data_IF_222112547889
#
_entry.id   IF_222112547889
#
_cell.length_a   1.000
_cell.length_b   1.000
_cell.length_c   1.000
_cell.angle_alpha   90.00
_cell.angle_beta   90.00
_cell.angle_gamma   90.00
#
_symmetry.space_group_name_H-M   'P 1'
#
loop_
_entity.id
_entity.type
_entity.pdbx_description
1 polymer ?
#
# COMPACT_ATOMS: atom_id res chain seq x y z
N UNK A 1 -27.69 -0.61 -2.59
CA UNK A 1 -27.18 -0.32 -3.63
C UNK A 1 -28.50 0.01 -4.39
N UNK A 2 -29.40 -0.76 -3.93
CA UNK A 2 -30.82 -0.67 -4.80
C UNK A 2 -31.52 0.83 -4.57
N UNK A 3 -31.37 1.42 -3.22
CA UNK A 3 -32.07 2.57 -2.61
C UNK A 3 -31.16 3.36 -2.88
N UNK A 4 -30.24 3.70 -3.89
CA UNK A 4 -29.08 4.38 -3.84
C UNK A 4 -29.41 5.00 -5.24
N UNK A 5 -30.13 4.14 -6.34
CA UNK A 5 -30.38 4.50 -7.55
C UNK A 5 -31.48 6.17 -7.66
N UNK A 6 -32.13 5.85 -6.63
CA UNK A 6 -33.16 7.52 -6.80
C UNK A 6 -33.15 8.43 -5.45
N UNK A 7 -32.05 7.86 -4.80
CA UNK A 7 -32.35 8.40 -3.53
C UNK A 7 -30.51 8.82 -2.95
N UNK A 8 -30.19 9.54 -2.25
CA UNK A 8 -28.71 10.01 -1.79
C UNK A 8 -29.18 9.36 -0.42
N UNK A 9 -28.41 8.33 -0.01
CA UNK A 9 -27.79 7.38 1.18
C UNK A 9 -27.06 7.37 1.90
N UNK A 10 -26.98 7.77 3.09
CA UNK A 10 -26.01 8.28 4.27
C UNK A 10 -25.70 6.92 4.67
N UNK A 11 -24.90 6.47 4.83
CA UNK A 11 -24.51 5.63 5.87
C UNK A 11 -22.87 5.69 6.82
N UNK A 12 -23.51 6.00 7.83
CA UNK A 12 -22.24 6.00 8.80
C UNK A 12 -22.25 4.63 9.65
N UNK A 13 -21.06 4.22 9.47
CA UNK A 13 -20.69 3.32 10.12
C UNK A 13 -18.67 3.09 10.49
N UNK A 14 -18.09 2.37 11.43
CA UNK A 14 -17.02 2.38 11.48
C UNK A 14 -16.08 1.09 10.86
N UNK A 15 -17.14 0.47 10.12
CA UNK A 15 -16.85 -1.13 9.08
C UNK A 15 -16.74 -0.62 7.82
N UNK A 16 -15.20 -0.27 7.55
CA UNK A 16 -14.64 -0.14 6.28
C UNK A 16 -14.39 -0.76 4.85
N UNK A 17 -14.39 -2.30 5.46
CA UNK A 17 -15.17 -2.86 4.59
C UNK A 17 -16.77 -2.79 3.40
N UNK A 18 -17.68 -2.59 4.37
CA UNK A 18 -18.77 -2.78 4.23
C UNK A 18 -18.75 -1.30 3.23
N UNK A 19 -18.20 -0.11 3.94
CA UNK A 19 -18.23 1.46 3.12
C UNK A 19 -17.51 1.15 1.85
N UNK A 20 -16.11 0.15 1.63
CA UNK A 20 -16.16 0.21 0.16
C UNK A 20 -17.04 -1.16 -0.56
N UNK A 21 -17.67 -2.03 -0.44
CA UNK A 21 -18.37 -2.20 -0.65
C UNK A 21 -19.63 -1.80 -1.45
N UNK A 22 -20.21 -0.91 -1.14
CA UNK A 22 -21.59 0.05 -1.19
C UNK A 22 -21.41 1.62 -0.96
N UNK A 23 -20.96 1.96 -0.75
CA UNK A 23 -20.48 3.30 -1.07
C UNK A 23 -19.55 3.99 -2.05
N UNK A 24 -20.32 4.72 -2.79
CA UNK A 24 -19.44 5.50 -3.84
C UNK A 24 -18.84 6.96 -3.43
N UNK A 25 -19.10 7.27 -2.48
CA UNK A 25 -18.12 8.70 -1.73
C UNK A 25 -17.85 8.52 -0.36
N UNK A 26 -16.93 8.68 0.07
CA UNK A 26 -16.42 8.97 1.80
C UNK A 26 -16.06 10.25 1.84
N UNK A 27 -16.50 11.03 3.64
CA UNK A 27 -16.41 11.57 4.17
C UNK A 27 -15.74 11.20 5.23
N UNK A 28 -14.69 11.89 5.58
CA UNK A 28 -13.90 11.15 6.16
C UNK A 28 -14.25 12.41 7.71
N UNK A 29 -14.67 11.96 8.91
CA UNK A 29 -14.44 13.64 9.88
C UNK A 29 -13.48 12.83 11.38
N UNK A 30 -12.70 13.36 11.28
CA UNK A 30 -11.75 13.43 12.58
C UNK A 30 -11.57 14.94 13.52
N UNK A 31 -11.70 14.82 14.78
CA UNK A 31 -12.14 16.07 15.57
C UNK A 31 -13.28 16.81 15.33
N UNK A 32 -14.39 16.34 14.32
CA UNK A 32 -15.08 17.56 14.29
C UNK A 32 -14.96 18.18 12.64
N UNK A 33 -13.89 17.65 12.03
CA UNK A 33 -13.47 18.42 10.89
C UNK A 33 -13.47 17.00 9.72
N UNK A 34 -13.62 17.50 8.47
CA UNK A 34 -13.51 16.50 7.55
C UNK A 34 -12.37 16.43 7.06
N UNK A 35 -11.88 15.60 6.79
CA UNK A 35 -10.41 15.11 6.54
C UNK A 35 -10.33 14.76 5.09
N UNK A 36 -11.17 14.10 4.95
CA UNK A 36 -11.40 13.49 3.17
C UNK A 36 -12.70 13.93 2.97
N UNK A 37 -13.12 14.36 1.41
CA UNK A 37 -14.70 13.79 0.99
C UNK A 37 -14.03 13.68 -0.79
N UNK A 38 -13.84 12.15 -0.81
CA UNK A 38 -13.30 11.66 -1.84
C UNK A 38 -14.86 10.75 -2.46
N UNK A 39 -14.50 10.18 -3.91
CA UNK A 39 -14.95 9.02 -4.37
C UNK A 39 -14.07 7.67 -2.94
N UNK A 40 -14.94 6.62 -3.53
CA UNK A 40 -14.02 5.32 -2.68
C UNK A 40 -12.64 4.92 -3.84
N UNK A 41 -13.18 5.25 -4.82
CA UNK A 41 -11.74 4.57 -6.33
C UNK A 41 -10.89 5.59 -5.72
N UNK A 42 -11.31 6.88 -6.04
CA UNK A 42 -10.34 8.10 -5.44
C UNK A 42 -9.37 7.95 -4.18
N UNK A 43 -10.22 8.18 -3.12
CA UNK A 43 -9.42 7.57 -1.95
C UNK A 43 -8.60 6.59 -2.36
N UNK A 44 -8.81 5.18 -2.81
CA UNK A 44 -7.67 4.14 -3.21
C UNK A 44 -6.39 4.50 -3.65
N UNK A 45 -7.16 5.38 -4.91
CA UNK A 45 -6.26 5.51 -5.86
C UNK A 45 -5.22 6.71 -5.51
N UNK A 46 -5.62 7.48 -4.75
CA UNK A 46 -4.86 8.71 -3.98
C UNK A 46 -3.66 8.72 -3.14
N UNK A 47 -3.77 7.38 -2.28
CA UNK A 47 -3.07 6.58 -1.64
C UNK A 47 -2.21 5.66 -1.85
N UNK A 48 -2.50 5.01 -3.08
CA UNK A 48 -1.79 4.48 -4.43
C UNK A 48 -0.28 4.91 -4.60
N UNK A 49 -0.17 5.95 -4.38
CA UNK A 49 1.17 6.74 -4.90
C UNK A 49 2.58 5.92 -4.65
N UNK A 50 2.34 5.06 -3.46
CA UNK A 50 2.94 4.09 -3.38
C UNK A 50 2.60 2.24 -3.32
N UNK A 51 3.26 2.11 -4.63
CA UNK A 51 2.84 0.44 -5.01
C UNK A 51 3.37 0.19 -4.12
N UNK A 52 2.85 -0.55 -3.39
CA UNK A 52 3.20 -1.76 -1.74
C UNK A 52 2.90 -3.37 -3.38
N UNK A 53 4.47 -3.75 -3.29
CA UNK A 53 4.41 -5.46 -4.09
C UNK A 53 4.52 -6.12 -2.52
N UNK A 54 4.06 -7.22 -2.44
CA UNK A 54 4.63 -8.50 -2.06
C UNK A 54 4.62 -9.23 -3.09
N UNK A 55 6.20 -9.59 -2.56
CA UNK A 55 7.22 -10.58 -3.77
C UNK A 55 7.61 -11.92 -2.55
N UNK A 56 7.10 -13.02 -2.86
CA UNK A 56 7.29 -14.15 -2.73
C UNK A 56 8.61 -14.83 -3.76
N UNK A 57 9.96 -14.98 -2.85
CA UNK A 57 11.03 -15.38 -3.42
C UNK A 57 11.75 -16.31 -2.81
N UNK A 58 12.80 -17.45 -3.47
CA UNK A 58 13.26 -18.35 -2.71
C UNK A 58 14.32 -18.15 -2.80
N UNK A 59 15.40 -18.11 -1.87
CA UNK A 59 16.27 -17.62 -1.84
C UNK A 59 17.08 -17.15 -0.29
N UNK A 60 18.24 -16.84 -0.34
CA UNK A 60 19.07 -16.43 1.00
C UNK A 60 18.44 -14.99 1.56
N UNK A 61 18.14 -14.82 2.11
CA UNK A 61 17.18 -13.75 2.88
C UNK A 61 17.91 -12.39 2.49
N UNK A 62 19.31 -11.91 3.15
CA UNK A 62 20.25 -11.16 3.07
C UNK A 62 20.40 -10.38 1.65
N UNK A 63 20.72 -11.94 0.75
CA UNK A 63 21.40 -11.91 -0.90
C UNK A 63 19.88 -10.81 -1.55
N UNK A 64 18.91 -11.32 -1.24
CA UNK A 64 17.27 -11.11 -1.66
C UNK A 64 17.08 -9.84 -1.55
N UNK A 65 17.23 -9.47 0.34
CA UNK A 65 16.97 -7.58 0.40
C UNK A 65 18.25 -6.71 -0.12
N UNK A 66 19.56 -7.59 0.31
CA UNK A 66 20.38 -6.47 -1.03
C UNK A 66 20.13 -6.30 -2.50
N UNK A 67 19.74 -7.33 -3.20
CA UNK A 67 19.28 -7.33 -4.27
C UNK A 67 18.08 -5.96 -4.29
N UNK A 68 16.95 -6.83 -3.81
CA UNK A 68 15.79 -5.80 -3.44
C UNK A 68 15.97 -4.08 -3.59
N UNK A 69 16.66 -3.77 -2.54
CA UNK A 69 17.00 -2.49 -1.96
C UNK A 69 18.21 -1.80 -3.18
N UNK A 70 18.77 -2.36 -3.63
CA UNK A 70 19.69 -1.94 -5.05
C UNK A 70 18.81 -1.75 -6.50
N UNK A 71 17.61 -2.13 -6.57
CA UNK A 71 17.08 -1.71 -7.63
C UNK A 71 16.72 -0.32 -7.80
N UNK A 72 17.06 0.42 -8.83
CA UNK A 72 16.23 1.59 -9.42
C UNK A 72 14.33 1.48 -9.14
N UNK A 73 13.94 2.66 -8.55
CA UNK A 73 12.77 2.86 -8.17
C UNK A 73 11.63 1.69 -7.03
N UNK A 74 12.66 1.32 -6.06
CA UNK A 74 12.17 1.10 -4.69
C UNK A 74 13.00 1.62 -3.62
N UNK A 75 12.13 2.22 -2.77
CA UNK A 75 11.90 3.32 -2.10
C UNK A 75 12.06 2.03 -0.64
N UNK A 76 11.66 1.03 -0.72
CA UNK A 76 11.94 0.43 0.65
C UNK A 76 11.31 -0.97 0.09
N UNK A 77 12.33 -2.16 1.29
CA UNK A 77 12.04 -3.50 0.69
C UNK A 77 12.58 -4.43 2.08
N UNK A 78 11.53 -4.95 2.84
CA UNK A 78 12.01 -5.82 4.11
C UNK A 78 11.18 -6.73 3.93
N UNK A 79 11.64 -8.03 4.62
CA UNK A 79 10.67 -9.15 4.86
C UNK A 79 10.27 -9.10 5.62
N UNK A 80 9.05 -10.06 5.48
CA UNK A 80 7.59 -10.02 6.36
C UNK A 80 7.98 -11.16 7.45
N UNK A 81 8.83 -12.20 7.25
CA UNK A 81 9.10 -13.03 7.73
C UNK A 81 7.79 -14.43 8.11
N UNK A 82 7.41 -14.48 6.74
CA UNK A 82 6.27 -15.31 6.30
C UNK A 82 7.26 -16.29 5.61
N UNK A 83 7.36 -17.44 6.02
CA UNK A 83 8.24 -19.04 5.66
C UNK A 83 7.25 -19.67 5.15
N UNK A 84 6.87 -19.69 3.95
CA UNK A 84 6.30 -20.97 2.88
C UNK A 84 7.48 -21.94 3.27
N UNK A 85 7.49 -23.43 2.48
CA UNK A 85 8.22 -24.55 2.92
C UNK A 85 9.66 -23.89 2.33
N UNK A 86 10.05 -22.67 1.73
CA UNK A 86 11.08 -22.90 0.87
C UNK A 86 11.48 -21.02 0.30
N UNK A 87 10.16 -20.41 0.95
CA UNK A 87 10.37 -19.11 0.32
C UNK A 87 10.24 -18.06 1.43
N UNK A 88 10.77 -17.21 1.42
CA UNK A 88 10.14 -16.01 1.73
C UNK A 88 9.69 -14.26 1.75
N UNK A 89 8.51 -13.89 1.95
CA UNK A 89 7.93 -13.03 1.73
C UNK A 89 8.43 -11.34 1.85
N UNK A 90 8.54 -11.07 1.14
CA UNK A 90 9.04 -9.51 1.52
C UNK A 90 8.05 -8.30 0.66
N UNK A 91 7.71 -7.56 1.26
CA UNK A 91 7.45 -6.28 1.06
C UNK A 91 8.47 -5.19 0.40
N UNK A 92 7.79 -4.68 -0.69
CA UNK A 92 8.34 -3.91 -1.59
C UNK A 92 7.69 -2.20 -1.87
N UNK A 93 8.29 -1.21 -1.62
CA UNK A 93 7.44 -0.14 -1.79
C UNK A 93 8.30 0.36 -3.12
N UNK A 94 7.85 0.83 -4.10
CA UNK A 94 7.98 1.62 -5.00
C UNK A 94 8.03 3.20 -4.82
N UNK A 95 9.32 3.69 -5.54
CA UNK A 95 8.77 5.35 -5.89
C UNK A 95 7.68 5.43 -6.87
N UNK A 96 6.98 6.58 -6.29
CA UNK A 96 5.73 7.55 -7.00
C UNK A 96 5.49 7.39 -8.41
N UNK A 97 4.63 6.32 -8.81
CA UNK A 97 4.80 6.37 -10.24
C UNK A 97 5.39 5.17 -11.24
N UNK A 98 6.00 4.51 -10.35
CA UNK A 98 7.30 3.62 -11.23
C UNK A 98 6.92 2.00 -11.03
N UNK A 99 6.55 1.58 -11.97
CA UNK A 99 6.17 0.32 -11.92
C UNK A 99 7.63 -0.55 -12.20
N UNK A 100 7.46 -1.06 -11.12
CA UNK A 100 9.02 -2.27 -10.94
C UNK A 100 8.45 -3.55 -11.19
N UNK A 101 7.43 -4.03 -11.51
CA UNK A 101 7.61 -5.26 -11.16
C UNK A 101 8.19 -6.05 -12.43
N UNK A 102 7.83 -5.31 -13.63
CA UNK A 102 9.78 -6.19 -14.84
C UNK A 102 10.68 -6.35 -14.11
N UNK A 103 11.23 -5.14 -13.58
CA UNK A 103 13.05 -5.16 -13.68
C UNK A 103 12.61 -5.93 -12.52
N UNK A 104 11.75 -5.69 -11.55
CA UNK A 104 11.68 -6.78 -10.55
C UNK A 104 12.20 -8.11 -10.50
N UNK A 105 11.17 -8.48 -11.52
CA UNK A 105 11.38 -10.09 -11.75
C UNK A 105 12.77 -10.20 -12.81
N UNK A 106 13.02 -9.43 -13.52
CA UNK A 106 13.91 -9.66 -13.93
C UNK A 106 15.43 -9.53 -13.26
N UNK A 107 15.27 -9.12 -12.59
CA UNK A 107 16.65 -9.04 -11.46
C UNK A 107 16.96 -10.22 -10.61
N UNK A 108 15.61 -10.63 -9.98
CA UNK A 108 15.78 -11.72 -9.15
C UNK A 108 15.95 -13.04 -9.65
N UNK A 109 15.77 -13.52 -11.43
CA UNK A 109 16.40 -14.19 -12.18
C UNK A 109 17.27 -14.12 -12.48
N UNK A 110 17.62 -13.14 -12.72
CA UNK A 110 18.97 -12.59 -12.93
C UNK A 110 20.52 -13.20 -12.35
N UNK A 111 19.91 -13.14 -10.88
CA UNK A 111 20.62 -13.14 -9.53
C UNK A 111 20.89 -14.72 -9.06
N UNK A 112 19.33 -15.64 -9.58
CA UNK A 112 19.61 -17.17 -9.69
C UNK A 112 18.72 -17.48 -8.78
N UNK A 113 17.95 -16.24 -8.19
CA UNK A 113 16.26 -16.70 -7.40
C UNK A 113 15.42 -16.96 -7.98
N UNK A 114 14.21 -18.07 -7.50
CA UNK A 114 13.33 -18.26 -8.01
C UNK A 114 12.13 -17.06 -7.40
N UNK A 115 11.39 -16.80 -7.89
CA UNK A 115 10.28 -15.73 -7.80
C UNK A 115 8.77 -16.88 -7.94
N UNK A 116 7.98 -16.89 -6.44
CA UNK A 116 6.77 -17.77 -7.05
C UNK A 116 5.55 -16.95 -6.58
N UNK A 117 5.79 -15.51 -6.44
CA UNK A 117 4.68 -15.13 -6.05
C UNK A 117 4.87 -13.58 -6.35
N UNK A 118 3.75 -12.62 -7.04
CA UNK A 118 3.89 -11.29 -7.01
C UNK A 118 2.76 -11.11 -6.83
N UNK A 119 2.34 -10.07 -6.09
CA UNK A 119 1.51 -9.73 -5.60
C UNK A 119 0.85 -8.33 -4.94
N UNK A 120 -0.04 -7.49 -5.75
CA UNK A 120 0.07 -6.13 -4.97
C UNK A 120 -0.60 -6.14 -3.80
N UNK A 121 0.64 -5.43 -2.37
CA UNK A 121 -0.10 -5.18 -1.55
C UNK A 121 -1.45 -4.05 -1.36
N UNK A 122 -2.66 -4.15 -1.69
CA UNK A 122 -3.63 -3.08 -1.56
C UNK A 122 -3.87 -2.60 -0.14
N UNK A 123 -3.33 -1.39 -0.06
CA UNK A 123 -3.97 -0.61 1.33
C UNK A 123 -5.48 -0.91 1.45
N UNK A 124 -6.24 -1.78 2.38
CA UNK A 124 -7.39 -1.63 2.60
C UNK A 124 -7.72 -0.32 3.10
N UNK A 125 -8.56 0.00 2.73
CA UNK A 125 -9.34 1.54 3.86
C UNK A 125 -9.11 1.63 5.37
N UNK A 126 -8.35 0.79 5.88
CA UNK A 126 -8.36 0.60 7.19
C UNK A 126 -6.88 1.61 7.25
N UNK A 127 -5.54 0.67 6.53
CA UNK A 127 -4.50 1.68 6.41
C UNK A 127 -4.32 3.65 6.27
N UNK A 128 -5.26 3.60 5.22
CA UNK A 128 -5.93 4.79 4.60
C UNK A 128 -6.33 5.93 5.34
N UNK A 129 -7.12 5.04 5.78
CA UNK A 129 -7.97 5.87 7.24
C UNK A 129 -7.09 6.27 8.43
N UNK A 130 -6.44 5.03 9.10
CA UNK A 130 -5.04 5.51 9.89
C UNK A 130 -4.32 6.49 9.20
N UNK A 131 -3.77 6.62 7.91
CA UNK A 131 -2.84 7.54 7.72
C UNK A 131 -3.68 9.31 7.65
N UNK A 132 -4.78 9.28 7.26
CA UNK A 132 -5.58 10.25 7.36
C UNK A 132 -6.05 10.98 8.49
N UNK A 133 -5.92 9.98 9.70
CA UNK A 133 -6.53 10.35 10.92
C UNK A 133 -5.10 11.02 11.77
N UNK A 134 -3.60 10.09 11.57
CA UNK A 134 -2.74 10.74 12.33
C UNK A 134 -2.16 12.05 11.69
N UNK A 135 -1.95 12.62 12.15
CA UNK A 135 -1.18 13.39 11.78
C UNK A 135 0.85 13.47 11.23
N UNK A 136 1.04 13.78 10.31
CA UNK A 136 2.14 13.11 9.51
C UNK A 136 3.15 13.87 10.47
N UNK A 137 3.79 12.85 11.02
CA UNK A 137 4.59 13.15 12.13
C UNK A 137 6.32 13.07 11.63
N UNK A 138 6.01 12.91 10.22
CA UNK A 138 7.53 13.31 9.02
C UNK A 138 7.70 14.59 9.05
N UNK A 139 6.70 15.69 9.12
CA UNK A 139 7.71 17.15 8.51
C UNK A 139 8.51 17.60 9.26
N UNK A 140 8.30 16.98 10.70
CA UNK A 140 8.91 18.13 12.07
C UNK A 140 10.28 17.69 12.22
N UNK A 141 10.72 16.74 11.83
CA UNK A 141 12.08 16.57 11.75
C UNK A 141 13.19 17.61 10.55
N UNK A 142 12.79 17.97 9.96
CA UNK A 142 13.58 19.14 8.70
C UNK A 142 13.39 20.47 9.27
N UNK A 143 12.55 21.20 10.01
CA UNK A 143 12.34 22.37 10.47
C UNK A 143 13.71 22.59 12.04
N UNK A 144 14.02 21.87 12.39
CA UNK A 144 14.57 22.03 14.04
C UNK A 144 16.61 21.82 13.57
N UNK A 145 16.94 22.05 12.62
CA UNK A 145 18.40 22.38 12.51
C UNK A 145 18.62 23.44 11.51
N UNK A 146 18.36 24.76 11.70
CA UNK A 146 18.96 25.93 11.43
C UNK A 146 18.85 26.99 12.36
#
# INVERSE_FOLDING_TARGET
KHLGKDHTVILSTHILPEVQAVCDRIVVINKGQIVANERTEDIINAVDGTRRLIAKIVGPEDEVIKLLRALPGIKFADALGRRDTDSISYIIESEDRVDIRKPLFTSVVRAGFIMIGLEGDQLNLEDIFIRLIEPQKAEKRKRGQQ
#
